data_IF_184893575954
#
_entry.id   IF_184893575954
#
_cell.length_a   1.000
_cell.length_b   1.000
_cell.length_c   1.000
_cell.angle_alpha   90.00
_cell.angle_beta   90.00
_cell.angle_gamma   90.00
#
_symmetry.space_group_name_H-M   'P 1'
#
loop_
_entity.id
_entity.type
_entity.pdbx_description
1 polymer ?
#
# COMPACT_ATOMS: atom_id res chain seq x y z
N UNK A 1 65.63 -23.20 64.18
CA UNK A 1 64.90 -24.07 63.49
C UNK A 1 65.18 -24.36 61.82
N UNK A 2 66.49 -25.59 61.96
CA UNK A 2 66.13 -27.01 61.56
C UNK A 2 65.22 -27.14 60.24
N UNK A 3 65.28 -27.47 59.30
CA UNK A 3 66.27 -28.31 58.77
C UNK A 3 66.35 -27.56 57.60
N UNK A 4 67.81 -28.53 56.21
CA UNK A 4 69.17 -28.93 56.54
C UNK A 4 69.51 -28.97 55.11
N UNK A 5 70.45 -28.05 54.90
CA UNK A 5 71.77 -29.13 54.60
C UNK A 5 71.54 -29.63 52.90
N UNK A 6 72.42 -29.81 52.14
CA UNK A 6 73.79 -29.11 51.95
C UNK A 6 74.09 -29.46 49.73
N UNK A 7 74.82 -28.38 50.06
CA UNK A 7 75.14 -28.51 48.21
C UNK A 7 75.99 -29.42 47.46
N UNK A 8 76.25 -29.21 46.21
CA UNK A 8 77.09 -29.77 45.52
C UNK A 8 76.78 -29.90 43.85
N UNK A 9 78.12 -29.04 43.26
CA UNK A 9 78.19 -28.94 41.65
C UNK A 9 79.04 -30.60 40.84
N UNK A 10 78.40 -30.32 39.90
CA UNK A 10 79.94 -31.49 39.04
C UNK A 10 79.77 -32.72 38.49
N UNK A 11 79.69 -32.88 37.07
CA UNK A 11 80.37 -33.77 36.51
C UNK A 11 80.01 -35.20 36.09
N UNK A 12 79.78 -35.60 34.91
CA UNK A 12 80.51 -36.59 33.86
C UNK A 12 79.66 -37.95 33.86
N UNK A 13 79.87 -38.58 32.92
CA UNK A 13 79.93 -39.83 32.58
C UNK A 13 79.18 -41.29 32.65
N UNK A 14 78.36 -42.29 31.85
CA UNK A 14 78.74 -42.67 30.70
C UNK A 14 77.38 -43.57 30.34
N UNK A 15 77.28 -44.11 28.80
CA UNK A 15 76.73 -45.37 28.28
C UNK A 15 75.77 -45.94 28.44
N UNK A 16 75.39 -46.05 27.19
CA UNK A 16 73.79 -47.02 27.45
C UNK A 16 73.42 -47.22 25.85
N UNK A 17 74.04 -47.68 24.53
CA UNK A 17 74.05 -49.00 23.77
C UNK A 17 73.03 -48.14 22.63
N UNK A 18 73.58 -48.03 21.27
CA UNK A 18 73.01 -47.60 19.92
C UNK A 18 72.58 -48.95 19.85
N UNK A 19 71.21 -49.21 19.95
CA UNK A 19 70.68 -50.35 19.61
C UNK A 19 70.41 -50.58 17.94
N UNK A 20 71.59 -51.15 16.88
CA UNK A 20 70.77 -51.68 15.54
C UNK A 20 69.97 -52.32 16.00
N UNK A 21 68.51 -51.29 15.47
CA UNK A 21 67.42 -52.25 15.64
C UNK A 21 66.98 -53.04 13.97
N UNK A 22 67.54 -54.36 13.98
CA UNK A 22 66.99 -55.49 13.18
C UNK A 22 65.52 -55.32 13.15
N UNK A 23 64.63 -53.78 12.17
CA UNK A 23 63.49 -54.52 11.70
C UNK A 23 63.10 -55.27 11.93
N UNK A 24 61.97 -56.87 12.36
CA UNK A 24 61.20 -57.86 12.13
C UNK A 24 60.85 -57.75 10.61
N UNK A 25 60.40 -58.32 9.79
CA UNK A 25 59.63 -58.82 8.61
C UNK A 25 57.89 -57.96 8.73
N UNK A 26 57.51 -58.77 10.40
CA UNK A 26 56.57 -58.07 10.69
C UNK A 26 56.12 -56.81 10.83
N UNK A 27 57.20 -56.06 11.26
CA UNK A 27 56.70 -54.62 12.07
C UNK A 27 56.96 -54.46 10.59
N UNK A 28 57.81 -54.11 9.89
CA UNK A 28 58.09 -53.95 8.55
C UNK A 28 56.60 -53.83 7.53
N UNK A 29 55.61 -54.97 7.62
CA UNK A 29 54.53 -55.43 6.73
C UNK A 29 53.65 -54.66 7.62
N UNK A 30 53.85 -54.32 8.96
CA UNK A 30 52.79 -53.35 9.82
C UNK A 30 52.96 -51.88 9.50
N UNK A 31 53.90 -51.24 9.08
CA UNK A 31 54.10 -49.96 8.46
C UNK A 31 54.31 -49.39 7.37
N UNK A 32 54.14 -50.70 6.33
CA UNK A 32 53.83 -50.23 4.97
C UNK A 32 52.31 -49.67 4.40
N UNK A 33 51.06 -49.85 5.01
CA UNK A 33 50.10 -49.01 4.92
C UNK A 33 50.17 -47.72 5.02
N UNK A 34 51.01 -47.08 6.47
CA UNK A 34 51.61 -45.99 6.48
C UNK A 34 52.67 -44.88 6.07
N UNK A 35 53.58 -46.23 5.38
CA UNK A 35 54.42 -45.80 5.15
C UNK A 35 53.98 -45.17 3.21
N UNK A 36 53.38 -45.85 2.42
CA UNK A 36 52.76 -45.99 1.36
C UNK A 36 51.96 -44.52 1.41
N UNK A 37 51.24 -44.17 2.08
CA UNK A 37 50.69 -42.82 2.26
C UNK A 37 51.59 -41.83 2.69
N UNK A 38 52.59 -42.01 2.82
CA UNK A 38 53.79 -41.24 3.77
C UNK A 38 53.17 -40.54 5.14
N UNK A 39 52.96 -41.21 6.16
CA UNK A 39 52.44 -40.79 7.26
C UNK A 39 53.25 -41.07 8.54
N UNK A 40 54.53 -41.86 7.60
CA UNK A 40 55.72 -42.43 8.74
C UNK A 40 56.93 -40.77 8.78
N UNK A 41 57.90 -40.95 10.26
CA UNK A 41 58.79 -40.16 9.94
C UNK A 41 59.69 -40.46 8.99
N UNK A 42 60.79 -39.61 9.09
CA UNK A 42 61.69 -39.47 7.85
C UNK A 42 62.88 -40.81 8.35
N UNK A 43 63.05 -40.65 10.33
CA UNK A 43 63.60 -41.62 10.24
C UNK A 43 63.39 -43.29 10.39
N UNK A 44 61.78 -43.34 10.26
CA UNK A 44 61.04 -44.64 10.23
C UNK A 44 61.10 -44.85 8.48
N UNK A 45 61.19 -43.89 7.48
CA UNK A 45 61.28 -44.24 6.43
C UNK A 45 62.31 -45.02 5.81
N UNK A 46 63.51 -44.18 6.46
CA UNK A 46 64.75 -44.64 6.16
C UNK A 46 65.37 -46.36 6.37
N UNK A 47 64.71 -46.31 7.74
CA UNK A 47 64.59 -47.81 8.32
C UNK A 47 63.63 -49.06 7.08
N UNK A 48 63.04 -48.44 7.35
CA UNK A 48 62.55 -49.52 6.03
C UNK A 48 62.85 -49.50 4.42
N UNK A 49 62.86 -48.52 4.04
CA UNK A 49 63.75 -48.38 2.90
C UNK A 49 65.16 -49.48 2.40
N UNK A 50 65.67 -49.48 4.09
CA UNK A 50 66.99 -50.56 4.19
C UNK A 50 66.75 -52.18 4.12
N UNK A 51 65.26 -52.10 4.72
CA UNK A 51 64.86 -53.41 4.58
C UNK A 51 64.26 -54.19 3.50
N UNK A 52 63.61 -52.97 2.86
CA UNK A 52 62.77 -53.50 1.24
C UNK A 52 63.92 -53.60 0.58
N UNK A 53 65.14 -53.13 0.88
CA UNK A 53 66.50 -53.47 -0.56
C UNK A 53 66.63 -54.80 -0.13
N UNK A 54 66.90 -54.98 1.16
CA UNK A 54 67.29 -56.60 1.55
C UNK A 54 66.42 -57.92 1.95
N UNK A 55 65.08 -57.35 1.88
CA UNK A 55 63.74 -58.32 1.77
C UNK A 55 62.86 -58.70 0.80
N UNK A 56 63.28 -59.66 0.43
CA UNK A 56 62.43 -60.19 -0.96
C UNK A 56 61.15 -60.29 -0.98
N UNK A 57 60.70 -60.63 0.78
CA UNK A 57 59.08 -61.10 1.26
C UNK A 57 58.99 -59.57 0.95
N UNK A 58 59.42 -58.53 1.48
CA UNK A 58 58.40 -57.38 2.22
C UNK A 58 58.32 -56.89 0.84
N UNK A 59 59.21 -56.75 -0.11
CA UNK A 59 59.61 -56.02 -1.51
C UNK A 59 58.30 -56.31 -2.37
N UNK A 60 57.93 -57.50 -2.31
CA UNK A 60 56.61 -58.37 -2.54
C UNK A 60 55.44 -57.69 -2.18
N UNK A 61 55.64 -57.65 -0.94
CA UNK A 61 54.38 -57.28 -0.36
C UNK A 61 54.06 -55.41 -0.29
N UNK A 62 55.28 -54.77 -0.45
CA UNK A 62 54.89 -53.50 -0.89
C UNK A 62 54.34 -53.26 -2.44
N UNK A 63 54.86 -53.66 -3.47
CA UNK A 63 54.55 -54.44 -4.68
C UNK A 63 52.78 -54.14 -5.05
N UNK A 64 52.63 -55.68 -3.91
CA UNK A 64 51.14 -55.96 -4.62
C UNK A 64 50.12 -54.71 -3.35
N UNK A 65 50.56 -54.17 -2.39
CA UNK A 65 49.99 -52.76 -2.36
C UNK A 65 50.16 -51.40 -2.86
N UNK A 66 50.92 -51.50 -3.56
CA UNK A 66 51.28 -49.99 -4.99
C UNK A 66 50.41 -50.64 -6.00
N UNK A 67 50.30 -51.36 -6.25
CA UNK A 67 49.79 -51.68 -7.67
C UNK A 67 48.49 -51.37 -7.94
N UNK A 68 47.90 -51.29 -7.26
CA UNK A 68 46.14 -51.09 -6.53
C UNK A 68 46.06 -49.30 -6.58
N UNK A 69 47.27 -48.80 -6.71
CA UNK A 69 47.58 -46.97 -6.03
C UNK A 69 47.48 -46.19 -7.40
N UNK A 70 47.76 -46.70 -8.93
CA UNK A 70 48.12 -46.43 -10.13
C UNK A 70 46.78 -45.78 -10.62
N UNK A 71 45.52 -45.69 -9.98
CA UNK A 71 44.90 -44.78 -10.64
C UNK A 71 44.31 -43.63 -9.67
N UNK A 72 45.09 -42.37 -9.67
CA UNK A 72 44.00 -41.19 -9.24
C UNK A 72 42.85 -41.06 -10.22
N UNK A 73 41.77 -41.73 -9.10
CA UNK A 73 40.31 -41.23 -9.68
C UNK A 73 40.07 -40.31 -9.38
N UNK A 74 40.31 -39.24 -10.48
CA UNK A 74 39.73 -38.03 -10.42
C UNK A 74 38.25 -37.65 -10.07
N UNK A 75 38.25 -37.32 -9.07
CA UNK A 75 37.16 -37.19 -8.42
C UNK A 75 36.63 -36.05 -9.67
N UNK A 76 35.25 -36.41 -10.13
CA UNK A 76 34.59 -35.59 -11.11
C UNK A 76 34.39 -34.21 -10.67
N UNK A 77 35.16 -33.36 -11.28
CA UNK A 77 34.90 -31.82 -11.26
C UNK A 77 33.19 -31.91 -11.74
N UNK A 78 32.55 -31.90 -10.63
CA UNK A 78 30.87 -31.78 -10.95
C UNK A 78 30.83 -30.15 -11.42
N UNK A 79 31.00 -29.89 -12.41
CA UNK A 79 30.78 -28.73 -13.68
C UNK A 79 29.79 -27.70 -12.71
N UNK A 80 29.98 -26.78 -11.60
CA UNK A 80 30.13 -25.77 -11.34
C UNK A 80 28.72 -25.03 -12.00
N UNK A 81 28.77 -25.00 -13.58
CA UNK A 81 27.63 -24.73 -14.43
C UNK A 81 26.28 -25.16 -14.24
N UNK A 82 25.77 -26.54 -13.56
CA UNK A 82 24.97 -26.49 -13.35
C UNK A 82 24.10 -26.18 -12.31
N UNK A 83 25.15 -25.95 -10.97
CA UNK A 83 24.66 -25.38 -9.94
C UNK A 83 24.34 -23.84 -9.62
N UNK A 84 25.10 -22.92 -10.71
CA UNK A 84 24.77 -21.67 -11.49
C UNK A 84 23.84 -21.76 -12.19
N UNK A 85 23.06 -22.13 -12.72
CA UNK A 85 21.87 -22.53 -14.01
C UNK A 85 21.04 -22.85 -12.13
N UNK A 86 21.20 -23.31 -11.86
CA UNK A 86 19.51 -24.00 -10.70
C UNK A 86 19.58 -22.07 -9.90
N UNK A 87 20.63 -21.77 -9.35
CA UNK A 87 20.14 -20.70 -8.28
C UNK A 87 19.59 -19.33 -9.47
N UNK A 88 19.99 -19.22 -10.89
CA UNK A 88 19.67 -18.39 -11.40
C UNK A 88 18.45 -18.20 -11.90
N UNK A 89 17.81 -19.95 -12.05
CA UNK A 89 16.41 -20.35 -12.15
C UNK A 89 15.77 -19.58 -11.07
N UNK A 90 16.13 -20.30 -9.96
CA UNK A 90 15.24 -19.52 -8.58
C UNK A 90 15.04 -18.00 -8.68
N UNK A 91 16.32 -17.55 -8.50
CA UNK A 91 16.49 -16.16 -8.68
C UNK A 91 15.36 -15.51 -9.73
N UNK A 92 16.08 -15.97 -10.94
CA UNK A 92 14.87 -15.48 -11.77
C UNK A 92 13.05 -15.93 -11.72
N UNK A 93 12.53 -16.72 -10.89
CA UNK A 93 11.41 -17.51 -10.45
C UNK A 93 10.91 -15.94 -9.04
N UNK A 94 11.72 -16.19 -8.26
CA UNK A 94 11.82 -15.12 -7.43
C UNK A 94 11.61 -13.54 -7.60
N UNK A 95 12.04 -13.33 -8.86
CA UNK A 95 11.88 -12.13 -9.43
C UNK A 95 10.46 -12.10 -10.04
N UNK A 96 10.38 -13.26 -11.00
CA UNK A 96 8.76 -13.04 -11.13
C UNK A 96 7.78 -12.82 -10.48
N UNK A 97 8.01 -13.83 -9.45
CA UNK A 97 6.86 -13.78 -8.36
C UNK A 97 6.77 -12.44 -7.90
N UNK A 98 7.62 -11.53 -7.50
CA UNK A 98 7.89 -10.13 -7.09
C UNK A 98 6.99 -9.32 -8.33
N UNK A 99 7.25 -9.59 -9.23
CA UNK A 99 7.03 -8.53 -10.44
C UNK A 99 5.54 -8.95 -10.87
N UNK A 100 5.10 -10.18 -10.65
CA UNK A 100 3.98 -10.48 -10.55
C UNK A 100 2.92 -10.16 -9.44
N UNK A 101 3.20 -10.21 -8.17
CA UNK A 101 2.42 -8.90 -7.28
C UNK A 101 2.75 -8.10 -7.24
N UNK A 102 3.96 -7.17 -8.14
CA UNK A 102 3.58 -5.82 -7.91
C UNK A 102 2.20 -5.35 -9.18
N UNK A 103 2.36 -6.24 -9.96
CA UNK A 103 1.43 -6.03 -11.38
C UNK A 103 0.39 -6.58 -11.09
N UNK A 104 -0.29 -7.08 -10.25
CA UNK A 104 -1.79 -7.87 -9.53
C UNK A 104 -1.92 -6.58 -8.53
N UNK A 105 -1.24 -6.37 -7.84
CA UNK A 105 -1.49 -5.37 -6.63
C UNK A 105 -1.75 -3.92 -7.48
N UNK A 106 -1.21 -3.37 -8.69
CA UNK A 106 -1.43 -2.08 -9.51
C UNK A 106 -2.65 -2.48 -10.14
N UNK A 107 -3.14 -3.69 -11.01
CA UNK A 107 -4.78 -3.87 -11.38
C UNK A 107 -5.32 -3.76 -10.97
N UNK A 108 -5.54 -4.08 -9.12
CA UNK A 108 -6.38 -4.41 -8.39
C UNK A 108 -6.71 -2.89 -7.92
N UNK A 109 -5.29 -2.04 -7.59
CA UNK A 109 -5.79 -0.29 -7.64
C UNK A 109 -6.46 0.05 -8.83
N UNK A 110 -5.85 0.04 -10.40
CA UNK A 110 -6.28 0.67 -11.66
C UNK A 110 -7.90 0.69 -11.49
N UNK A 111 -8.31 -0.78 -11.10
CA UNK A 111 -9.81 -0.88 -11.26
C UNK A 111 -10.46 -0.26 -10.31
N UNK A 112 -10.04 0.21 -9.45
CA UNK A 112 -10.90 0.72 -8.67
C UNK A 112 -10.62 2.12 -8.62
N UNK A 113 -9.30 2.69 -9.23
CA UNK A 113 -9.45 4.10 -9.73
C UNK A 113 -9.25 3.90 -11.16
N UNK A 114 -10.76 3.69 -11.82
CA UNK A 114 -10.48 3.53 -13.18
C UNK A 114 -11.04 4.90 -13.70
N UNK A 115 -12.33 6.09 -13.16
CA UNK A 115 -12.43 6.85 -13.85
C UNK A 115 -12.07 8.34 -13.71
N UNK A 116 -11.94 8.67 -15.22
CA UNK A 116 -11.31 9.91 -15.46
C UNK A 116 -11.59 11.24 -14.79
N UNK A 117 -11.32 12.31 -15.24
CA UNK A 117 -12.33 13.73 -14.66
C UNK A 117 -13.10 14.15 -15.99
N UNK A 118 -13.69 13.04 -16.51
CA UNK A 118 -14.19 13.36 -17.95
C UNK A 118 -15.38 13.67 -17.11
N UNK A 119 -16.45 14.26 -17.72
CA UNK A 119 -17.78 14.58 -17.08
C UNK A 119 -18.47 13.60 -17.56
N UNK A 120 -18.45 12.87 -18.78
CA UNK A 120 -19.05 11.43 -19.61
C UNK A 120 -18.71 10.25 -18.68
N UNK A 121 -17.24 10.26 -18.17
CA UNK A 121 -16.78 9.08 -17.74
C UNK A 121 -17.23 9.22 -15.81
N UNK A 122 -17.11 10.48 -15.73
CA UNK A 122 -17.94 10.52 -14.06
C UNK A 122 -19.53 10.55 -14.18
N UNK A 123 -20.13 10.82 -15.19
CA UNK A 123 -21.50 10.22 -15.40
C UNK A 123 -21.90 8.84 -15.51
N UNK A 124 -21.39 8.26 -16.36
CA UNK A 124 -21.17 6.64 -15.85
C UNK A 124 -20.63 6.39 -14.56
N UNK A 125 -19.91 7.06 -14.02
CA UNK A 125 -19.23 6.71 -12.60
C UNK A 125 -20.20 6.37 -11.06
N UNK A 126 -21.02 7.89 -11.38
CA UNK A 126 -21.83 7.93 -10.48
C UNK A 126 -23.29 7.01 -10.85
N UNK A 127 -23.96 7.42 -12.12
CA UNK A 127 -24.60 5.95 -12.59
C UNK A 127 -24.49 4.82 -11.86
N UNK A 128 -23.37 4.12 -12.03
CA UNK A 128 -23.04 3.06 -11.92
C UNK A 128 -23.18 3.00 -10.14
N UNK A 129 -22.56 3.76 -9.33
CA UNK A 129 -22.93 3.91 -8.19
C UNK A 129 -23.63 3.86 -7.36
N UNK A 130 -24.98 4.54 -7.87
CA UNK A 130 -26.65 4.60 -7.45
C UNK A 130 -27.33 3.71 -8.07
N UNK A 131 -26.98 3.03 -9.30
CA UNK A 131 -27.91 1.83 -9.71
C UNK A 131 -28.49 0.65 -9.07
N UNK A 132 -27.71 0.70 -7.99
CA UNK A 132 -27.84 -0.44 -7.26
C UNK A 132 -29.40 -0.39 -5.88
N UNK A 133 -29.78 1.28 -5.63
CA UNK A 133 -30.85 1.77 -4.98
C UNK A 133 -31.71 1.84 -6.46
N UNK A 134 -32.87 1.35 -5.89
CA UNK A 134 -34.30 1.79 -6.36
C UNK A 134 -34.71 3.25 -6.23
N UNK A 135 -35.23 4.22 -6.87
CA UNK A 135 -34.87 3.75 -8.75
C UNK A 135 -33.94 4.43 -8.94
N UNK A 136 -33.63 3.28 -10.05
CA UNK A 136 -32.50 3.54 -10.88
C UNK A 136 -32.41 5.08 -11.64
N UNK A 137 -30.94 5.81 -11.00
CA UNK A 137 -30.91 7.01 -11.14
C UNK A 137 -29.73 6.77 -12.74
N UNK A 138 -30.16 7.91 -13.44
CA UNK A 138 -29.29 8.18 -14.77
C UNK A 138 -28.69 9.53 -14.30
N UNK A 139 -27.50 9.62 -13.60
CA UNK A 139 -26.95 10.77 -13.73
C UNK A 139 -26.25 11.10 -14.85
N UNK A 140 -26.29 13.09 -14.46
CA UNK A 140 -25.37 13.64 -15.80
C UNK A 140 -25.04 14.81 -15.37
N UNK A 141 -23.66 14.39 -14.98
CA UNK A 141 -22.77 15.42 -14.07
C UNK A 141 -22.88 16.89 -14.72
N UNK A 142 -23.32 18.15 -13.99
CA UNK A 142 -23.24 19.82 -14.49
C UNK A 142 -21.58 19.95 -14.37
N UNK A 143 -21.50 20.04 -13.03
CA UNK A 143 -19.86 21.08 -12.61
C UNK A 143 -19.12 20.10 -11.70
N UNK A 144 -17.77 20.56 -12.29
CA UNK A 144 -16.83 19.91 -10.92
C UNK A 144 -15.96 20.48 -10.84
N UNK A 145 -15.45 20.71 -8.87
CA UNK A 145 -14.64 21.19 -8.32
C UNK A 145 -13.78 20.48 -7.46
N UNK A 146 -12.46 20.97 -7.36
CA UNK A 146 -11.37 20.17 -6.58
C UNK A 146 -10.88 20.77 -5.70
N UNK A 147 -10.88 20.22 -4.14
CA UNK A 147 -10.31 20.61 -3.04
C UNK A 147 -9.34 19.31 -2.48
N UNK A 148 -7.81 19.78 -2.69
CA UNK A 148 -6.40 18.69 -2.58
C UNK A 148 -6.67 17.62 -3.65
N UNK A 149 -6.86 16.53 -3.47
CA UNK A 149 -7.33 15.18 -4.04
C UNK A 149 -8.77 14.73 -3.87
N UNK A 150 -9.90 15.40 -3.49
CA UNK A 150 -11.31 15.49 -3.26
C UNK A 150 -11.62 16.15 -4.42
N UNK A 151 -12.37 15.54 -5.61
CA UNK A 151 -13.00 15.86 -6.56
C UNK A 151 -14.67 15.64 -6.30
N UNK A 152 -15.06 17.01 -5.94
CA UNK A 152 -17.03 16.97 -5.70
C UNK A 152 -17.78 17.46 -7.46
N UNK A 153 -18.38 16.41 -7.77
CA UNK A 153 -19.29 16.54 -9.25
C UNK A 153 -20.60 16.54 -8.70
N UNK A 154 -21.18 17.95 -9.05
CA UNK A 154 -22.85 17.92 -9.02
C UNK A 154 -22.94 17.46 -10.19
N UNK A 155 -24.30 16.95 -10.23
CA UNK A 155 -25.20 16.10 -11.39
C UNK A 155 -27.11 16.38 -11.19
N UNK A 156 -27.23 15.69 -12.02
CA UNK A 156 -28.84 15.91 -11.89
C UNK A 156 -29.40 14.25 -12.53
N UNK A 157 -30.17 13.90 -12.00
CA UNK A 157 -30.99 12.82 -13.09
C UNK A 157 -31.58 13.13 -14.02
N UNK A 158 -31.28 12.25 -15.51
CA UNK A 158 -32.04 12.55 -16.27
C UNK A 158 -32.98 11.97 -16.17
N UNK A 159 -33.48 10.66 -16.08
CA UNK A 159 -34.53 9.63 -15.79
C UNK A 159 -35.64 10.18 -15.00
N UNK A 160 -35.27 10.80 -13.90
CA UNK A 160 -36.18 11.73 -13.03
C UNK A 160 -36.12 12.99 -13.28
N UNK A 161 -36.93 13.98 -13.32
CA UNK A 161 -36.91 15.20 -13.16
C UNK A 161 -36.85 15.89 -11.88
N UNK A 162 -36.52 16.85 -11.69
CA UNK A 162 -35.79 17.49 -9.79
C UNK A 162 -35.13 16.65 -9.00
N UNK A 163 -34.50 15.85 -9.43
CA UNK A 163 -33.67 15.11 -8.21
C UNK A 163 -31.89 16.04 -9.34
N UNK A 164 -31.46 16.01 -7.93
CA UNK A 164 -30.26 17.18 -8.34
C UNK A 164 -29.19 15.91 -6.96
N UNK A 165 -27.76 15.87 -7.01
CA UNK A 165 -27.16 15.64 -6.11
C UNK A 165 -25.41 16.30 -6.46
N UNK A 166 -24.62 15.48 -5.40
CA UNK A 166 -22.92 15.70 -5.40
C UNK A 166 -22.39 14.50 -4.93
N UNK A 167 -21.31 14.10 -6.08
CA UNK A 167 -20.73 12.74 -5.60
C UNK A 167 -19.30 13.34 -5.42
N UNK A 168 -19.02 12.63 -4.22
CA UNK A 168 -17.64 13.06 -3.89
C UNK A 168 -16.52 12.14 -4.13
N UNK A 169 -15.44 11.94 -5.10
CA UNK A 169 -14.62 11.17 -6.07
C UNK A 169 -13.37 11.65 -4.98
N UNK A 170 -11.86 10.89 -5.17
CA UNK A 170 -10.90 10.73 -4.43
C UNK A 170 -10.07 10.57 -5.61
N UNK A 171 -9.01 11.39 -5.87
CA UNK A 171 -7.66 11.29 -7.05
C UNK A 171 -6.61 9.90 -6.38
N UNK A 172 -6.54 9.06 -7.26
CA UNK A 172 -5.20 8.16 -7.41
C UNK A 172 -4.01 8.50 -7.72
N UNK A 173 -3.46 7.92 -7.29
CA UNK A 173 -2.05 8.04 -7.76
C UNK A 173 -1.88 8.24 -9.43
N UNK A 174 -2.38 7.16 -10.05
CA UNK A 174 -2.67 7.07 -11.33
C UNK A 174 -3.30 7.89 -12.06
N UNK A 175 -3.44 9.18 -11.38
CA UNK A 175 -4.40 10.35 -12.18
C UNK A 175 -6.36 10.41 -12.03
N UNK A 176 -6.40 9.13 -12.06
CA UNK A 176 -7.70 8.47 -12.16
C UNK A 176 -8.76 8.81 -10.61
N UNK A 177 -9.57 8.56 -10.83
CA UNK A 177 -10.88 8.79 -9.46
C UNK A 177 -11.38 7.67 -9.44
N UNK A 178 -11.78 7.53 -7.80
CA UNK A 178 -12.42 6.58 -7.49
C UNK A 178 -14.06 7.41 -6.71
N UNK A 179 -15.24 6.73 -7.00
CA UNK A 179 -16.19 7.80 -5.96
C UNK A 179 -16.33 6.70 -4.53
N UNK A 180 -16.75 7.58 -3.72
CA UNK A 180 -16.29 7.76 -2.08
C UNK A 180 -17.85 7.62 -1.55
N UNK A 181 -19.09 9.10 -2.20
CA UNK A 181 -20.25 8.86 -1.89
C UNK A 181 -20.66 9.78 -2.97
N UNK A 182 -22.15 9.50 -2.55
CA UNK A 182 -23.44 10.52 -3.56
C UNK A 182 -24.06 11.10 -2.11
N UNK A 183 -24.62 12.35 -2.66
CA UNK A 183 -25.92 12.82 -1.83
C UNK A 183 -26.94 13.70 -2.70
N UNK A 184 -27.90 12.79 -2.81
CA UNK A 184 -29.26 12.95 -3.81
C UNK A 184 -30.22 14.11 -2.92
N UNK A 185 -30.87 15.31 -3.49
CA UNK A 185 -31.98 15.96 -3.13
C UNK A 185 -32.61 16.14 -4.40
N UNK A 186 -34.46 15.97 -3.81
CA UNK A 186 -35.17 16.81 -5.10
C UNK A 186 -35.30 18.16 -4.81
N UNK A 187 -35.42 18.93 -6.27
CA UNK A 187 -35.38 20.27 -6.05
C UNK A 187 -37.28 20.59 -6.21
N UNK A 188 -38.01 21.59 -5.27
CA UNK A 188 -38.98 21.96 -5.54
C UNK A 188 -39.30 23.21 -6.67
N UNK A 189 -38.12 23.22 -7.35
CA UNK A 189 -37.73 24.47 -7.86
C UNK A 189 -37.23 24.18 -9.04
N UNK A 190 -37.47 25.39 -10.50
CA UNK A 190 -36.90 25.10 -12.15
C UNK A 190 -35.66 25.40 -11.78
N UNK A 191 -35.56 27.31 -11.38
CA UNK A 191 -33.97 27.25 -11.03
C UNK A 191 -34.06 26.81 -9.91
N UNK A 192 -32.84 25.76 -9.37
CA UNK A 192 -32.17 25.23 -8.32
C UNK A 192 -30.60 25.88 -8.01
N UNK A 193 -30.93 26.06 -6.63
CA UNK A 193 -29.26 26.17 -6.21
C UNK A 193 -29.72 25.17 -4.49
N UNK A 194 -29.06 24.28 -4.68
CA UNK A 194 -28.54 23.63 -3.41
C UNK A 194 -27.31 23.25 -2.80
N UNK A 195 -27.70 23.13 -1.30
CA UNK A 195 -26.59 22.82 -0.59
C UNK A 195 -26.05 21.32 -0.15
N UNK A 196 -25.13 20.98 0.15
CA UNK A 196 -24.84 20.12 0.70
C UNK A 196 -23.74 19.90 1.66
N UNK A 197 -23.93 18.94 2.64
CA UNK A 197 -22.88 19.63 3.64
C UNK A 197 -21.63 18.43 3.38
N UNK A 198 -20.63 18.61 3.25
CA UNK A 198 -19.77 17.39 2.93
C UNK A 198 -18.07 17.59 4.40
N UNK A 199 -17.59 16.53 4.29
CA UNK A 199 -16.53 16.48 5.48
C UNK A 199 -15.56 15.60 4.28
N UNK A 200 -14.15 16.59 4.41
CA UNK A 200 -13.38 16.52 3.32
C UNK A 200 -12.28 16.57 4.27
N UNK A 201 -11.35 15.59 4.74
CA UNK A 201 -9.80 15.36 5.53
C UNK A 201 -10.50 16.24 7.40
N UNK A 202 -11.43 15.48 7.51
CA UNK A 202 -11.88 15.86 9.19
C UNK A 202 -11.97 17.24 8.57
N UNK A 203 -12.14 17.98 7.39
CA UNK A 203 -12.69 19.51 8.25
C UNK A 203 -14.38 19.67 6.92
N UNK A 204 -15.03 20.75 7.39
CA UNK A 204 -16.48 20.72 7.26
C UNK A 204 -16.55 21.89 6.22
N UNK A 205 -17.16 21.14 4.97
CA UNK A 205 -17.50 22.19 4.04
C UNK A 205 -18.46 22.52 3.13
N UNK A 206 -19.17 23.53 2.70
CA UNK A 206 -20.94 23.66 1.90
C UNK A 206 -20.45 23.31 0.30
N UNK A 207 -20.47 22.12 -0.40
CA UNK A 207 -20.88 22.22 -1.86
C UNK A 207 -22.10 23.55 -2.17
N UNK A 208 -22.32 24.25 -2.84
CA UNK A 208 -23.28 24.47 -3.67
C UNK A 208 -23.59 24.87 -4.81
N UNK A 209 -24.91 23.64 -5.31
CA UNK A 209 -24.70 23.94 -6.81
C UNK A 209 -25.95 24.81 -7.42
N UNK A 210 -25.73 25.29 -8.11
CA UNK A 210 -26.56 26.17 -9.09
C UNK A 210 -26.49 25.39 -10.57
N UNK A 211 -28.25 25.43 -10.80
CA UNK A 211 -28.53 24.27 -12.15
C UNK A 211 -29.63 25.36 -12.66
N UNK A 212 -29.98 25.75 -14.12
CA UNK A 212 -31.07 25.67 -14.75
C UNK A 212 -31.17 27.41 -14.17
N UNK A 213 -30.43 28.56 -13.68
CA UNK A 213 -30.76 29.40 -12.74
C UNK A 213 -31.11 30.59 -14.29
N UNK A 214 -32.35 31.20 -13.98
CA UNK A 214 -33.03 32.46 -14.76
C UNK A 214 -32.28 33.97 -14.96
N UNK A 215 -32.23 34.30 -15.87
CA UNK A 215 -31.21 35.95 -15.72
C UNK A 215 -31.82 36.83 -15.29
N UNK A 216 -33.41 35.97 -14.14
CA UNK A 216 -34.01 37.22 -13.56
C UNK A 216 -32.85 37.31 -12.15
N UNK A 217 -32.15 36.37 -12.06
CA UNK A 217 -31.62 35.57 -10.18
C UNK A 217 -30.28 36.42 -10.69
N UNK A 218 -30.13 37.18 -9.45
CA UNK A 218 -29.06 38.32 -9.40
C UNK A 218 -27.96 37.30 -8.50
N UNK A 219 -28.43 37.25 -7.32
CA UNK A 219 -27.99 36.62 -6.44
C UNK A 219 -28.34 35.31 -5.89
N UNK A 220 -27.96 34.43 -5.32
CA UNK A 220 -28.49 33.33 -4.19
C UNK A 220 -28.11 33.53 -2.79
N UNK A 221 -29.09 33.15 -2.03
CA UNK A 221 -28.94 33.18 -0.30
C UNK A 221 -28.54 31.93 0.32
N UNK A 222 -27.54 32.10 1.15
CA UNK A 222 -27.43 30.92 2.26
C UNK A 222 -28.11 31.04 3.31
N UNK A 223 -29.15 30.51 3.64
CA UNK A 223 -29.97 30.62 4.71
C UNK A 223 -29.69 30.24 6.12
N UNK A 224 -29.08 30.88 6.96
CA UNK A 224 -28.59 30.51 8.06
C UNK A 224 -30.30 31.04 9.20
N UNK A 225 -30.39 29.40 9.93
CA UNK A 225 -31.33 29.90 11.51
C UNK A 225 -30.47 30.15 12.34
N UNK A 226 -30.76 31.44 13.04
CA UNK A 226 -29.58 31.50 14.19
C UNK A 226 -30.58 32.17 15.59
N UNK A 227 -30.39 32.10 16.37
CA UNK A 227 -30.83 32.85 17.95
C UNK A 227 -30.36 33.61 18.58
N UNK A 228 -31.24 34.80 19.07
CA UNK A 228 -30.79 36.07 19.43
C UNK A 228 -30.29 35.89 20.94
N UNK A 229 -30.76 34.60 21.64
CA UNK A 229 -30.18 33.84 23.20
C UNK A 229 -29.95 32.92 22.60
N UNK A 230 -29.61 32.49 23.98
CA UNK A 230 -28.63 30.89 24.21
C UNK A 230 -29.59 30.17 24.60
N UNK A 231 -29.41 29.01 23.28
CA UNK A 231 -30.29 28.06 22.96
C UNK A 231 -30.98 27.98 22.03
N UNK A 232 -32.35 26.99 21.43
CA UNK A 232 -32.77 26.78 20.35
C UNK A 232 -34.52 27.07 20.92
N UNK A 233 -34.92 27.95 21.41
CA UNK A 233 -36.23 28.30 21.63
C UNK A 233 -36.58 29.08 19.78
N UNK A 234 -37.55 28.90 19.65
CA UNK A 234 -38.67 28.70 18.51
C UNK A 234 -38.96 30.30 18.43
N UNK A 235 -39.51 31.30 19.83
CA UNK A 235 -39.57 32.84 19.78
C UNK A 235 -37.99 33.57 19.79
N UNK A 236 -37.31 32.94 19.86
CA UNK A 236 -35.69 33.54 19.67
C UNK A 236 -35.43 33.49 18.59
N UNK A 237 -35.86 32.90 17.29
CA UNK A 237 -35.43 31.96 16.07
C UNK A 237 -35.37 33.12 14.88
N UNK A 238 -34.20 33.49 14.74
CA UNK A 238 -34.23 34.43 13.24
C UNK A 238 -33.39 33.79 12.24
N UNK A 239 -34.10 33.72 10.59
CA UNK A 239 -33.34 33.59 9.54
C UNK A 239 -32.58 35.13 9.11
N UNK A 240 -31.31 34.31 8.57
CA UNK A 240 -30.62 35.11 7.90
C UNK A 240 -30.17 34.92 6.42
N UNK A 241 -29.66 35.69 5.40
CA UNK A 241 -28.97 35.05 4.24
C UNK A 241 -28.08 35.35 4.04
N UNK A 242 -27.28 34.75 4.04
CA UNK A 242 -25.68 35.31 3.30
C UNK A 242 -25.97 35.36 1.68
N UNK A 243 -25.21 36.54 1.39
CA UNK A 243 -25.65 36.89 -0.34
C UNK A 243 -24.61 36.81 -0.96
N UNK A 244 -24.68 36.09 -2.13
CA UNK A 244 -23.60 35.65 -3.26
C UNK A 244 -24.09 35.88 -4.91
N UNK A 245 -23.41 36.63 -5.10
CA UNK A 245 -23.33 36.85 -6.79
C UNK A 245 -23.48 35.74 -7.91
N UNK A 246 -24.47 35.61 -8.48
CA UNK A 246 -24.38 34.27 -9.67
C UNK A 246 -23.87 35.05 -11.30
N UNK A 247 -22.28 34.42 -10.73
CA UNK A 247 -21.72 34.50 -11.91
C UNK A 247 -21.83 33.91 -13.54
N UNK A 248 -22.97 32.58 -12.82
CA UNK A 248 -23.12 31.42 -14.42
C UNK A 248 -24.63 30.67 -13.82
N UNK A 249 -25.40 30.73 -14.78
CA UNK A 249 -26.03 30.21 -14.61
C UNK A 249 -26.29 28.76 -14.06
N UNK A 250 -25.49 27.63 -13.73
CA UNK A 250 -24.55 26.77 -13.80
C UNK A 250 -23.50 26.75 -13.27
N UNK A 251 -23.11 26.35 -11.85
CA UNK A 251 -22.02 26.19 -10.84
C UNK A 251 -22.07 25.55 -10.27
N UNK A 252 -20.67 25.03 -9.32
CA UNK A 252 -20.37 24.59 -8.59
C UNK A 252 -19.53 24.96 -7.59
N UNK A 253 -19.33 25.66 -5.95
CA UNK A 253 -19.03 25.79 -5.51
C UNK A 253 -18.55 25.68 -3.98
N UNK A 254 -17.67 25.51 -3.57
CA UNK A 254 -17.20 24.61 -2.52
C UNK A 254 -16.93 25.77 -1.18
N UNK A 255 -17.02 25.92 -0.48
CA UNK A 255 -17.00 26.16 0.57
C UNK A 255 -16.39 26.16 1.99
N UNK A 256 -15.66 26.32 2.40
CA UNK A 256 -15.52 26.23 4.08
C UNK A 256 -16.58 26.39 4.91
N UNK A 257 -16.53 25.43 6.14
CA UNK A 257 -17.84 25.74 6.89
C UNK A 257 -17.73 26.78 7.97
N UNK A 258 -16.14 26.74 7.89
CA UNK A 258 -15.80 28.01 9.60
C UNK A 258 -15.62 29.28 8.47
N UNK A 259 -15.28 29.10 7.34
CA UNK A 259 -15.02 30.79 6.66
C UNK A 259 -16.95 31.25 6.14
N UNK A 260 -17.55 30.23 6.16
CA UNK A 260 -19.28 30.81 5.62
C UNK A 260 -19.90 31.24 7.62
N UNK A 261 -19.37 30.69 8.63
CA UNK A 261 -19.83 30.87 9.99
C UNK A 261 -19.17 32.13 9.92
N UNK A 262 -17.75 32.21 9.83
CA UNK A 262 -17.24 33.52 10.29
C UNK A 262 -17.82 34.85 9.85
N UNK A 263 -17.85 34.51 8.40
CA UNK A 263 -18.58 35.42 7.23
C UNK A 263 -20.06 35.80 7.90
N UNK A 264 -20.99 35.11 8.53
CA UNK A 264 -22.27 35.33 9.10
C UNK A 264 -22.15 36.29 9.95
N UNK A 265 -20.98 35.89 11.22
CA UNK A 265 -20.87 36.57 12.46
C UNK A 265 -20.92 37.91 11.94
N UNK A 266 -19.90 38.11 11.04
CA UNK A 266 -19.53 39.50 10.28
C UNK A 266 -20.61 40.48 10.16
N UNK A 267 -21.67 39.45 9.12
CA UNK A 267 -22.69 40.20 8.98
C UNK A 267 -23.58 40.38 9.62
N UNK A 268 -23.87 39.84 10.38
CA UNK A 268 -24.99 40.28 11.23
C UNK A 268 -25.17 41.21 12.44
N UNK A 269 -23.46 41.47 12.23
CA UNK A 269 -23.37 42.58 13.42
C UNK A 269 -23.66 42.64 14.98
N UNK A 270 -24.22 41.43 14.97
CA UNK A 270 -24.87 41.09 16.97
C UNK A 270 -24.49 39.71 17.13
N UNK A 271 -24.39 39.90 18.17
CA UNK A 271 -23.99 38.13 18.68
C UNK A 271 -24.91 37.37 18.47
N UNK A 272 -24.96 36.18 17.46
CA UNK A 272 -26.01 35.36 17.20
C UNK A 272 -25.22 33.71 17.69
N UNK A 273 -26.49 32.74 18.11
CA UNK A 273 -26.23 31.37 18.83
C UNK A 273 -26.52 30.75 18.06
N UNK A 274 -25.93 28.96 17.86
CA UNK A 274 -26.89 28.22 17.99
C UNK A 274 -27.03 27.72 15.72
N UNK A 275 -26.18 28.78 15.28
CA UNK A 275 -26.24 29.26 13.92
C UNK A 275 -26.19 27.98 13.00
N UNK A 276 -27.09 27.81 12.04
CA UNK A 276 -26.82 26.35 10.50
C UNK A 276 -27.15 26.75 9.41
N UNK A 277 -26.87 26.61 8.40
CA UNK A 277 -27.83 26.45 7.59
C UNK A 277 -28.57 25.67 6.84
N UNK A 278 -29.75 25.98 6.70
CA UNK A 278 -30.97 25.48 6.69
C UNK A 278 -31.62 25.05 5.47
N UNK A 279 -31.46 26.31 4.11
CA UNK A 279 -31.94 26.76 3.14
C UNK A 279 -30.92 27.41 2.20
N UNK A 280 -31.58 27.42 0.88
CA UNK A 280 -31.33 28.58 0.01
C UNK A 280 -32.50 29.34 -0.89
N UNK A 281 -32.07 30.89 -1.07
CA UNK A 281 -32.56 31.53 -1.29
C UNK A 281 -32.68 32.37 -2.87
N UNK A 282 -33.07 32.85 -3.67
CA UNK A 282 -32.72 33.29 -4.66
C UNK A 282 -33.46 35.03 -5.12
N UNK A 283 -32.68 36.01 -5.39
CA UNK A 283 -32.95 37.53 -5.82
C UNK A 283 -32.49 37.63 -6.61
N UNK A 284 -33.49 38.92 -7.01
CA UNK A 284 -33.07 39.70 -8.23
C UNK A 284 -32.34 40.72 -8.26
N UNK A 285 -31.99 41.54 -8.68
CA UNK A 285 -31.01 42.77 -9.18
C UNK A 285 -30.94 43.67 -8.17
N UNK A 286 -32.10 43.85 -7.33
CA UNK A 286 -32.56 45.05 -6.55
C UNK A 286 -32.96 44.61 -5.23
N UNK A 287 -32.06 43.15 -4.93
CA UNK A 287 -31.91 42.28 -3.63
C UNK A 287 -33.17 41.96 -3.31
N UNK A 288 -34.50 41.72 -4.23
CA UNK A 288 -35.67 41.59 -3.50
C UNK A 288 -35.70 39.39 -3.65
N UNK A 289 -35.65 39.29 -2.67
CA UNK A 289 -36.34 37.57 -2.97
C UNK A 289 -37.46 37.46 -3.88
N UNK A 290 -37.39 36.35 -4.60
CA UNK A 290 -37.85 35.85 -5.88
C UNK A 290 -37.82 34.02 -6.03
N UNK A 291 -37.61 33.93 -5.12
CA UNK A 291 -37.43 32.06 -4.92
C UNK A 291 -38.62 31.21 -4.98
N UNK A 292 -40.07 31.80 -4.61
CA UNK A 292 -41.04 31.34 -5.05
C UNK A 292 -41.22 31.30 -6.37
N UNK A 293 -41.18 32.69 -7.19
CA UNK A 293 -41.47 32.49 -8.82
C UNK A 293 -40.79 31.29 -9.30
N UNK A 294 -40.08 30.39 -9.06
CA UNK A 294 -39.35 29.31 -9.94
C UNK A 294 -40.08 28.04 -8.94
N UNK A 295 -40.99 27.88 -8.07
CA UNK A 295 -41.49 26.74 -7.66
C UNK A 295 -42.63 26.27 -8.66
N UNK A 296 -42.10 24.99 -8.33
CA UNK A 296 -42.44 24.04 -9.45
C UNK A 296 -44.40 23.46 -9.03
N UNK A 297 -45.13 23.38 -9.66
CA UNK A 297 -46.43 23.09 -9.38
C UNK A 297 -46.38 21.44 -8.99
N UNK A 298 -45.88 20.70 -9.47
CA UNK A 298 -45.48 19.04 -9.02
C UNK A 298 -44.20 18.89 -8.47
N UNK A 299 -44.27 18.18 -6.87
CA UNK A 299 -43.38 17.94 -5.96
C UNK A 299 -42.56 16.61 -6.34
N UNK A 300 -41.20 16.83 -7.04
CA UNK A 300 -40.71 15.49 -7.49
C UNK A 300 -40.45 14.58 -6.17
N UNK A 301 -40.83 13.49 -6.56
CA UNK A 301 -40.88 12.46 -5.35
C UNK A 301 -39.70 12.25 -4.73
N UNK A 302 -39.32 12.31 -3.60
CA UNK A 302 -38.06 11.90 -3.46
C UNK A 302 -37.49 10.74 -2.77
N UNK A 303 -36.95 10.32 -3.39
CA UNK A 303 -36.84 8.64 -4.52
C UNK A 303 -35.38 7.80 -3.51
N UNK A 304 -34.85 8.94 -3.47
CA UNK A 304 -33.36 8.53 -2.33
C UNK A 304 -32.39 9.92 -2.06
N UNK A 305 -31.14 9.62 -0.82
CA UNK A 305 -30.71 10.30 0.06
C UNK A 305 -29.54 10.34 -0.74
N UNK A 306 -28.76 9.27 -0.68
CA UNK A 306 -27.59 9.41 -1.49
C UNK A 306 -26.62 8.20 -0.51
N UNK A 307 -25.86 7.74 -1.32
CA UNK A 307 -25.01 6.06 -0.84
C UNK A 307 -23.57 6.51 -0.47
N UNK A 308 -23.34 5.70 0.31
CA UNK A 308 -21.65 6.14 0.85
C UNK A 308 -21.34 4.56 0.54
N UNK A 309 -19.49 4.49 0.38
CA UNK A 309 -18.87 3.32 -0.28
C UNK A 309 -18.49 2.48 1.28
N UNK A 310 -19.57 1.82 2.01
CA UNK A 310 -18.84 0.92 3.38
C UNK A 310 -17.37 0.36 3.30
N UNK A 311 -16.95 -0.05 2.27
CA UNK A 311 -15.96 -0.72 1.93
C UNK A 311 -14.31 -0.06 1.67
N UNK A 312 -14.33 1.32 2.48
CA UNK A 312 -13.38 2.07 1.76
C UNK A 312 -11.62 1.34 1.62
N UNK A 313 -11.65 0.87 2.80
CA UNK A 313 -10.61 -0.43 3.38
C UNK A 313 -9.98 -1.41 2.69
N UNK A 314 -11.03 -2.20 1.97
CA UNK A 314 -10.98 -3.43 1.49
C UNK A 314 -9.85 -3.39 0.48
N UNK A 315 -9.81 -2.54 -0.87
CA UNK A 315 -9.35 -2.52 -1.36
C UNK A 315 -7.70 -2.53 -1.03
N UNK A 316 -7.16 -1.67 0.23
CA UNK A 316 -5.58 -2.38 0.69
C UNK A 316 -5.77 -3.63 1.73
N UNK A 317 -6.74 -3.83 1.81
CA UNK A 317 -6.65 -5.43 2.46
C UNK A 317 -6.58 -6.51 1.70
N UNK A 318 -7.13 -6.13 0.08
CA UNK A 318 -6.78 -7.06 -0.78
C UNK A 318 -5.34 -6.85 -1.44
N UNK A 319 -5.10 -5.71 -1.57
CA UNK A 319 -3.72 -5.42 -2.02
C UNK A 319 -2.51 -6.30 -1.07
N UNK A 320 -2.60 -6.16 0.36
CA UNK A 320 -2.30 -6.51 1.40
C UNK A 320 -2.45 -7.89 1.50
N UNK A 321 -2.76 -8.59 0.96
CA UNK A 321 -3.18 -10.06 0.50
C UNK A 321 -2.53 -10.25 -0.26
N UNK A 322 -2.59 -9.86 -1.49
CA UNK A 322 -1.79 -9.80 -2.68
C UNK A 322 -0.41 -9.50 -2.08
N UNK A 323 -0.12 -8.96 -1.43
CA UNK A 323 1.58 -8.83 -1.33
C UNK A 323 1.98 -9.98 -0.02
N UNK A 324 0.93 -10.10 1.04
CA UNK A 324 1.67 -11.44 1.64
C UNK A 324 1.75 -12.65 0.88
N UNK A 325 0.90 -13.24 0.03
CA UNK A 325 1.31 -14.25 -1.03
C UNK A 325 1.70 -14.15 -1.82
N UNK A 326 2.66 -12.75 -2.40
CA UNK A 326 3.91 -12.72 -2.91
C UNK A 326 5.09 -13.05 -2.27
N UNK A 327 4.85 -12.24 -1.07
CA UNK A 327 6.05 -12.79 0.17
C UNK A 327 6.63 -14.49 0.02
N UNK A 328 5.59 -14.51 0.54
CA UNK A 328 5.42 -16.46 0.99
C UNK A 328 5.85 -17.09 -0.62
N UNK A 329 5.34 -16.45 -1.50
CA UNK A 329 5.95 -17.75 -2.99
C UNK A 329 7.31 -16.97 -3.07
N UNK A 330 7.89 -16.06 -2.76
CA UNK A 330 9.32 -15.22 -3.27
C UNK A 330 10.13 -16.02 -2.35
N UNK A 331 9.55 -15.86 -0.95
CA UNK A 331 10.57 -16.98 0.18
C UNK A 331 10.36 -18.47 -0.17
N UNK A 332 9.19 -19.15 -0.84
CA UNK A 332 9.63 -21.03 -1.00
C UNK A 332 10.78 -20.56 -1.97
N UNK A 333 10.57 -20.10 -3.29
CA UNK A 333 11.76 -20.12 -4.22
C UNK A 333 13.58 -19.69 -3.89
N UNK A 334 13.70 -19.21 -2.25
CA UNK A 334 14.65 -18.32 -2.11
C UNK A 334 15.15 -19.50 -0.91
N UNK A 335 14.56 -20.19 -0.16
CA UNK A 335 14.75 -20.98 0.75
C UNK A 335 14.84 -22.40 0.14
N UNK A 336 14.67 -22.84 -0.26
CA UNK A 336 14.97 -24.38 -1.27
C UNK A 336 16.52 -24.28 -2.45
#
# INVERSE_FOLDING_TARGET
MVCDMIAGQTKVSERGTEMKKELTCSIVQDLLPNYIKKLTSDDTNHVVEEHLDTCEACKKAYEQMTAGISNPVKAPVIDLKFLKKGKRTRILAAALCIVLTLVLSYLLYALEYQYTIDKGDLSVAITEFTTPFEPSFDAYVLETQSVGRTLVASFKDQGHANNYGVAVLVKGFNQRYRIIRTQIKASEYSSVVQFFPLEIRNERYYAVSGYNLSSDISLYGLDYIAYNNPGTLSADRVIQSIQFEVKNPQFLEIYPADELDDQFGKESGEIRYDYRLIGTSLYDANGKEITDNFRNESVGVRTHSGAGKAELFLLYVYVAIAMGLGVIFTRYFLTE
#
